data_IF_985183430368
#
_entry.id   IF_985183430368
#
_cell.length_a   1.000
_cell.length_b   1.000
_cell.length_c   1.000
_cell.angle_alpha   90.00
_cell.angle_beta   90.00
_cell.angle_gamma   90.00
#
_symmetry.space_group_name_H-M   'P 1'
#
loop_
_entity.id
_entity.type
_entity.pdbx_description
1 polymer ?
#
# COMPACT_ATOMS: atom_id res chain seq x y z
N UNK A 1 19.65 -16.70 -24.61
CA UNK A 1 19.37 -16.02 -23.45
C UNK A 1 17.90 -15.47 -23.74
N UNK A 2 16.89 -15.33 -22.22
CA UNK A 2 15.62 -15.14 -22.45
C UNK A 2 15.48 -13.76 -22.87
N UNK A 3 14.39 -13.78 -23.69
CA UNK A 3 13.96 -12.96 -24.84
C UNK A 3 12.80 -12.09 -23.89
N UNK A 4 13.42 -10.83 -23.15
CA UNK A 4 12.49 -9.69 -22.37
C UNK A 4 11.44 -9.41 -23.47
N UNK A 5 10.22 -9.26 -23.27
CA UNK A 5 9.27 -8.24 -23.85
C UNK A 5 9.22 -6.71 -23.96
N UNK A 6 9.25 -6.71 -24.93
CA UNK A 6 9.24 -5.07 -25.59
C UNK A 6 8.62 -3.81 -24.65
N UNK A 7 7.54 -4.11 -24.18
CA UNK A 7 6.63 -3.28 -23.56
C UNK A 7 7.31 -3.21 -22.29
N UNK A 8 8.25 -3.99 -21.71
CA UNK A 8 9.18 -4.14 -20.27
C UNK A 8 10.33 -3.39 -20.82
N UNK A 9 10.68 -3.45 -21.22
CA UNK A 9 12.01 -2.74 -21.55
C UNK A 9 12.12 -1.36 -22.09
N UNK A 10 11.08 -0.88 -22.47
CA UNK A 10 10.94 0.59 -22.75
C UNK A 10 10.32 1.40 -21.50
N UNK A 11 10.08 0.49 -20.07
CA UNK A 11 9.96 1.22 -19.10
C UNK A 11 10.95 1.96 -18.12
N UNK A 12 10.88 3.77 -18.05
CA UNK A 12 11.93 3.90 -17.68
C UNK A 12 11.57 3.73 -16.14
N UNK A 13 12.99 4.15 -15.32
CA UNK A 13 13.04 4.41 -13.84
C UNK A 13 12.41 5.21 -13.39
N UNK A 14 11.72 5.22 -12.29
CA UNK A 14 11.00 6.37 -11.39
C UNK A 14 11.90 7.12 -11.29
N UNK A 15 11.56 8.36 -11.31
CA UNK A 15 12.46 9.30 -10.95
C UNK A 15 12.32 9.72 -9.20
N UNK A 16 11.26 9.00 -8.46
CA UNK A 16 11.06 9.39 -7.15
C UNK A 16 12.01 7.89 -6.74
N UNK A 17 12.45 7.18 -7.25
CA UNK A 17 12.93 5.50 -6.80
C UNK A 17 14.73 6.55 -6.77
N UNK A 18 14.79 6.94 -7.98
CA UNK A 18 16.19 7.58 -8.51
C UNK A 18 16.58 8.13 -7.26
N UNK A 19 15.81 9.23 -6.90
CA UNK A 19 16.08 10.55 -5.73
C UNK A 19 15.94 9.95 -4.38
N UNK A 20 15.14 9.16 -4.22
CA UNK A 20 15.42 8.43 -2.83
C UNK A 20 16.50 7.67 -2.46
N UNK A 21 16.91 6.93 -4.06
CA UNK A 21 18.00 5.72 -3.38
C UNK A 21 19.60 6.55 -3.45
N UNK A 22 19.67 8.13 -4.23
CA UNK A 22 20.66 9.22 -4.29
C UNK A 22 20.87 9.62 -2.66
N UNK A 23 19.89 9.98 -1.97
CA UNK A 23 19.86 10.79 -0.51
C UNK A 23 20.19 9.42 0.07
N UNK A 24 19.79 8.27 0.12
CA UNK A 24 20.32 7.17 0.77
C UNK A 24 21.54 7.19 0.92
N UNK A 25 22.35 7.19 -0.69
CA UNK A 25 23.74 7.02 -0.59
C UNK A 25 24.37 8.56 -0.10
N UNK A 26 24.04 9.65 -0.18
CA UNK A 26 24.28 10.76 0.26
C UNK A 26 24.56 10.59 2.25
N UNK A 27 23.42 10.09 2.65
CA UNK A 27 22.86 9.46 4.31
C UNK A 27 24.51 8.39 4.40
N UNK A 28 24.33 7.46 3.62
CA UNK A 28 25.67 6.71 3.81
C UNK A 28 26.75 7.81 3.98
N UNK A 29 27.03 8.25 3.48
CA UNK A 29 28.39 8.80 3.06
C UNK A 29 28.69 10.30 4.27
N UNK A 30 27.99 10.24 5.49
CA UNK A 30 27.52 11.05 6.34
C UNK A 30 27.46 12.69 5.94
N UNK A 31 26.59 12.50 5.30
CA UNK A 31 25.82 13.69 4.32
C UNK A 31 24.87 14.31 5.08
N UNK A 32 23.92 14.83 5.96
CA UNK A 32 22.77 15.56 6.29
C UNK A 32 22.00 15.67 5.38
N UNK A 33 20.69 15.18 5.44
CA UNK A 33 19.84 14.70 4.83
C UNK A 33 18.21 15.33 4.66
N UNK A 34 17.83 16.01 4.45
CA UNK A 34 16.64 16.13 4.60
C UNK A 34 15.40 15.76 3.41
N UNK A 35 14.13 15.03 4.09
CA UNK A 35 13.74 14.14 2.71
C UNK A 35 12.02 14.62 3.14
N UNK A 36 12.04 15.87 2.05
CA UNK A 36 10.30 16.45 2.20
C UNK A 36 9.72 15.89 0.66
N UNK A 37 10.44 14.63 0.05
CA UNK A 37 9.86 14.42 -1.41
C UNK A 37 9.13 12.94 -1.25
N UNK A 38 8.99 12.54 -0.01
CA UNK A 38 8.50 11.01 0.48
C UNK A 38 6.97 10.71 0.90
N UNK A 39 6.01 10.18 0.36
CA UNK A 39 4.97 10.40 0.83
C UNK A 39 4.38 9.10 2.19
N UNK A 40 5.35 8.68 3.23
CA UNK A 40 5.26 7.83 4.05
C UNK A 40 4.86 8.39 5.15
N UNK A 41 3.33 8.00 5.94
CA UNK A 41 3.57 9.14 7.10
C UNK A 41 4.69 8.49 8.56
N UNK A 42 4.82 9.52 8.39
CA UNK A 42 6.00 9.23 9.66
C UNK A 42 5.61 8.88 11.35
N UNK A 43 4.26 8.63 11.38
CA UNK A 43 3.72 8.06 12.43
C UNK A 43 3.40 6.46 12.54
N UNK A 44 3.92 5.92 13.75
CA UNK A 44 3.75 4.10 13.49
C UNK A 44 2.32 4.08 13.65
N UNK A 45 2.64 2.34 13.04
CA UNK A 45 1.35 1.85 12.94
C UNK A 45 0.44 1.62 14.47
N UNK A 46 -0.87 2.03 14.05
CA UNK A 46 -1.54 2.42 15.70
C UNK A 46 -1.69 1.34 16.24
N UNK A 47 -1.54 1.13 17.80
CA UNK A 47 -1.35 -0.46 18.36
C UNK A 47 -2.32 -1.57 18.39
N UNK A 48 -3.54 -0.97 18.17
CA UNK A 48 -4.36 -1.76 18.19
C UNK A 48 -4.81 -2.32 17.00
N UNK A 49 -3.96 -1.99 15.21
CA UNK A 49 -4.33 -2.74 14.57
C UNK A 49 -3.00 -3.90 14.27
N UNK A 50 -1.45 -3.44 15.09
CA UNK A 50 -0.71 -4.14 15.23
C UNK A 50 -1.46 -5.76 15.80
N UNK A 51 -1.97 -5.09 17.31
CA UNK A 51 -2.41 -6.31 17.65
C UNK A 51 -3.12 -7.41 17.41
N UNK A 52 -4.24 -6.66 16.32
CA UNK A 52 -5.56 -7.20 15.90
C UNK A 52 -4.57 -8.15 14.32
N UNK A 53 -3.73 -7.71 14.32
CA UNK A 53 -2.94 -8.16 13.37
C UNK A 53 -1.78 -9.54 14.02
N UNK A 54 -0.91 -9.35 15.08
CA UNK A 54 -0.49 -10.28 15.67
C UNK A 54 -1.89 -11.79 16.03
N UNK A 55 -2.91 -11.60 16.31
CA UNK A 55 -4.34 -12.54 16.60
C UNK A 55 -4.60 -13.30 15.29
N UNK A 56 -4.44 -12.49 14.31
CA UNK A 56 -5.11 -13.19 12.88
C UNK A 56 -3.82 -13.92 12.28
N UNK A 57 -2.54 -13.77 12.91
CA UNK A 57 -1.01 -13.99 11.77
C UNK A 57 -1.08 -15.64 11.15
N UNK A 58 -2.09 -16.33 12.15
CA UNK A 58 -2.31 -18.12 11.70
C UNK A 58 -3.52 -18.23 10.81
N UNK A 59 -4.35 -16.89 9.78
CA UNK A 59 -4.77 -17.19 9.39
C UNK A 59 -3.74 -17.20 7.43
N UNK A 60 -4.32 -18.37 6.83
CA UNK A 60 -3.82 -18.06 5.76
C UNK A 60 -4.46 -18.77 4.72
N UNK A 61 -5.69 -18.94 4.67
CA UNK A 61 -6.98 -19.70 3.60
C UNK A 61 -7.25 -18.51 2.38
N UNK A 62 -7.15 -18.77 1.67
CA UNK A 62 -7.79 -17.79 0.65
C UNK A 62 -9.24 -17.19 0.53
N UNK A 63 -9.12 -16.35 0.64
CA UNK A 63 -10.25 -15.37 0.47
C UNK A 63 -10.98 -15.32 -0.96
N UNK A 64 -12.18 -14.37 -0.93
CA UNK A 64 -12.75 -14.47 -1.80
C UNK A 64 -11.76 -13.12 -2.59
N UNK A 65 -11.56 -13.17 -4.06
CA UNK A 65 -11.10 -12.44 -5.01
C UNK A 65 -11.47 -10.73 -4.72
N UNK A 66 -12.90 -10.74 -4.19
CA UNK A 66 -13.18 -9.10 -4.13
C UNK A 66 -12.60 -9.06 -2.73
N UNK A 67 -11.99 -9.70 -1.88
CA UNK A 67 -11.72 -9.62 -0.38
C UNK A 67 -12.82 -10.09 0.43
N UNK A 68 -12.36 -9.58 2.16
CA UNK A 68 -12.99 -10.45 3.47
C UNK A 68 -14.38 -9.25 2.73
N UNK A 69 -15.59 -10.19 3.30
CA UNK A 69 -17.02 -9.65 3.06
C UNK A 69 -16.95 -8.73 4.20
N UNK A 70 -16.74 -8.88 5.32
CA UNK A 70 -17.02 -8.04 6.50
C UNK A 70 -15.86 -6.92 6.36
N UNK A 71 -14.70 -6.88 5.61
CA UNK A 71 -14.26 -5.82 5.62
C UNK A 71 -14.94 -5.27 4.28
N UNK A 72 -15.41 -5.56 3.70
CA UNK A 72 -16.29 -4.98 2.38
C UNK A 72 -17.40 -4.28 2.86
N UNK A 73 -18.28 -4.50 3.63
CA UNK A 73 -19.11 -4.52 4.06
C UNK A 73 -19.26 -3.21 5.14
N UNK A 74 -17.92 -2.81 5.79
CA UNK A 74 -17.28 -1.68 6.87
C UNK A 74 -16.84 -0.73 5.61
N UNK A 75 -16.26 -1.22 4.66
CA UNK A 75 -15.17 0.04 3.96
C UNK A 75 -17.09 0.78 3.25
N UNK A 76 -17.81 -0.14 2.80
CA UNK A 76 -19.00 0.78 2.26
C UNK A 76 -19.85 1.37 2.95
N UNK A 77 -20.03 0.79 4.06
CA UNK A 77 -20.65 1.80 5.04
C UNK A 77 -20.38 3.59 5.23
N UNK A 78 -18.50 2.94 5.76
CA UNK A 78 -18.19 4.17 5.47
C UNK A 78 -18.02 5.00 4.64
N UNK A 79 -17.82 4.91 3.41
CA UNK A 79 -18.06 5.25 2.33
C UNK A 79 -19.24 6.05 1.81
N UNK A 80 -20.19 5.31 2.09
CA UNK A 80 -21.58 5.39 1.98
C UNK A 80 -22.08 6.81 2.79
N UNK A 81 -21.61 6.55 4.17
CA UNK A 81 -21.77 8.15 5.37
C UNK A 81 -21.20 8.97 4.87
N UNK A 82 -20.11 9.11 4.56
CA UNK A 82 -19.01 10.37 3.77
C UNK A 82 -19.17 10.68 2.62
N UNK A 83 -19.49 10.19 1.55
CA UNK A 83 -19.69 10.64 0.54
C UNK A 83 -21.33 10.62 0.05
N UNK A 84 -21.89 10.40 1.11
CA UNK A 84 -23.48 10.52 1.10
C UNK A 84 -23.95 9.82 -0.34
N UNK A 85 -23.38 8.75 -0.52
CA UNK A 85 -24.19 7.68 -1.68
C UNK A 85 -24.08 6.30 -1.36
N UNK A 86 -25.25 5.67 -1.76
CA UNK A 86 -25.24 4.19 -1.37
C UNK A 86 -24.60 3.22 -1.44
N UNK A 87 -23.52 2.85 -1.14
CA UNK A 87 -22.60 1.55 -1.88
C UNK A 87 -23.01 0.32 -0.62
N UNK A 88 -22.82 -0.79 -1.72
CA UNK A 88 -23.09 -1.73 -1.06
C UNK A 88 -21.68 -2.88 -1.12
N UNK A 89 -21.06 -3.94 -0.49
CA UNK A 89 -19.90 -4.75 -0.62
C UNK A 89 -19.91 -4.79 -1.51
N UNK A 90 -21.07 -5.05 -2.98
CA UNK A 90 -20.78 -5.44 -3.63
C UNK A 90 -20.54 -4.35 -4.58
N UNK A 91 -19.94 -2.81 -4.23
CA UNK A 91 -19.31 -1.85 -4.84
C UNK A 91 -18.03 -2.14 -4.15
N UNK A 92 -17.44 -3.01 -3.64
CA UNK A 92 -16.40 -3.11 -2.97
C UNK A 92 -15.51 -4.00 -3.24
N UNK A 93 -13.99 -4.25 -3.60
CA UNK A 93 -12.47 -4.90 -3.75
C UNK A 93 -11.67 -4.48 -2.82
N UNK A 94 -10.81 -5.12 -2.51
CA UNK A 94 -9.89 -4.88 -1.51
C UNK A 94 -8.69 -5.97 -1.80
N UNK A 95 -8.02 -4.50 -2.24
CA UNK A 95 -6.83 -5.16 -3.00
C UNK A 95 -5.46 -4.98 -2.34
N UNK A 96 -4.12 -5.04 -2.51
CA UNK A 96 -2.90 -4.87 -2.09
C UNK A 96 -2.70 -3.69 -2.32
N UNK A 97 -2.79 -2.74 -1.59
CA UNK A 97 -2.15 -0.97 -1.36
C UNK A 97 -1.49 -0.53 -0.16
#
# INVERSE_FOLDING_TARGET
>A
MPKIKKNIVDIKTSATLAINELSHQLEKKGKEIFKFGLGQSPFPVPQIIVEELKKNAQQKDYLNVSGLIELREQVAQYHSIKNKNNYTADNVIIGPG
#
